data_IF_787175139923
#
_entry.id   IF_787175139923
#
_cell.length_a   1.000
_cell.length_b   1.000
_cell.length_c   1.000
_cell.angle_alpha   90.00
_cell.angle_beta   90.00
_cell.angle_gamma   90.00
#
_symmetry.space_group_name_H-M   'P 1'
#
loop_
_entity.id
_entity.type
_entity.pdbx_description
1 polymer ?
#
# COMPACT_ATOMS: atom_id res chain seq x y z
N UNK A 1 -18.52 -72.72 10.50
CA UNK A 1 -18.10 -71.55 11.46
C UNK A 1 -18.60 -70.65 10.45
N UNK A 2 -20.12 -69.70 10.99
CA UNK A 2 -20.48 -68.92 9.72
C UNK A 2 -20.00 -67.74 10.58
N UNK A 3 -18.61 -67.12 9.90
CA UNK A 3 -18.77 -65.56 10.07
C UNK A 3 -19.70 -64.29 10.00
N UNK A 4 -19.79 -64.44 10.93
CA UNK A 4 -20.97 -63.04 11.12
C UNK A 4 -20.61 -61.76 10.86
N UNK A 5 -21.15 -61.24 9.32
CA UNK A 5 -20.94 -59.95 8.87
C UNK A 5 -21.65 -58.76 9.55
N UNK A 6 -21.38 -58.59 9.84
CA UNK A 6 -21.59 -57.26 10.88
C UNK A 6 -20.98 -56.17 9.62
N UNK A 7 -21.95 -56.16 8.52
CA UNK A 7 -21.49 -55.24 7.49
C UNK A 7 -22.03 -53.38 7.73
N UNK A 8 -20.99 -52.80 9.00
CA UNK A 8 -21.61 -51.49 9.31
C UNK A 8 -22.50 -50.79 8.97
N UNK A 9 -23.80 -50.57 9.53
CA UNK A 9 -24.91 -50.01 9.16
C UNK A 9 -24.44 -48.63 8.55
N UNK A 10 -23.65 -47.86 9.36
CA UNK A 10 -23.15 -46.75 9.02
C UNK A 10 -21.95 -46.12 7.62
N UNK A 11 -21.49 -47.38 7.49
CA UNK A 11 -20.95 -46.96 6.24
C UNK A 11 -21.87 -47.10 5.09
N UNK A 12 -22.62 -47.91 5.25
CA UNK A 12 -23.71 -48.07 4.60
C UNK A 12 -24.37 -46.82 4.00
N UNK A 13 -25.10 -46.42 5.43
CA UNK A 13 -25.74 -44.85 5.35
C UNK A 13 -24.67 -43.99 4.68
N UNK A 14 -23.40 -43.70 5.38
CA UNK A 14 -22.71 -42.77 4.62
C UNK A 14 -22.41 -43.00 2.75
N UNK A 15 -22.72 -44.07 2.75
CA UNK A 15 -22.17 -44.26 1.31
C UNK A 15 -24.09 -43.89 0.19
N UNK A 16 -24.99 -44.11 1.15
CA UNK A 16 -26.54 -43.56 0.79
C UNK A 16 -26.32 -42.43 0.75
N UNK A 17 -25.75 -41.33 1.96
CA UNK A 17 -26.00 -40.00 1.80
C UNK A 17 -24.81 -39.19 1.34
N UNK A 18 -24.02 -39.62 1.02
CA UNK A 18 -22.30 -39.45 0.80
C UNK A 18 -22.46 -37.87 -0.37
N UNK A 19 -23.20 -37.48 -1.12
CA UNK A 19 -23.85 -36.57 -1.84
C UNK A 19 -24.39 -35.17 -1.03
N UNK A 20 -25.03 -35.92 -0.14
CA UNK A 20 -25.92 -34.48 0.34
C UNK A 20 -25.89 -34.08 1.83
N UNK A 21 -24.33 -35.38 2.30
CA UNK A 21 -23.50 -34.99 3.48
C UNK A 21 -22.00 -34.14 3.16
N UNK A 22 -21.49 -34.29 1.56
CA UNK A 22 -20.28 -33.19 1.33
C UNK A 22 -20.97 -31.79 1.53
N UNK A 23 -21.99 -31.54 0.27
CA UNK A 23 -22.34 -30.34 -0.05
C UNK A 23 -22.94 -29.83 1.04
N UNK A 24 -23.47 -29.97 2.48
CA UNK A 24 -24.17 -29.36 3.45
C UNK A 24 -22.34 -29.01 4.38
N UNK A 25 -21.38 -29.73 3.91
CA UNK A 25 -20.08 -29.60 4.46
C UNK A 25 -19.78 -28.37 4.07
N UNK A 26 -19.73 -28.62 2.68
CA UNK A 26 -19.25 -27.37 1.83
C UNK A 26 -19.90 -26.05 2.06
N UNK A 27 -20.99 -26.12 1.75
CA UNK A 27 -21.79 -25.33 2.76
C UNK A 27 -21.16 -24.46 3.85
N UNK A 28 -21.73 -25.16 4.92
CA UNK A 28 -20.72 -25.08 6.31
C UNK A 28 -19.50 -24.41 6.08
N UNK A 29 -18.74 -24.60 5.45
CA UNK A 29 -16.71 -24.01 4.93
C UNK A 29 -17.32 -22.79 4.13
N UNK A 30 -17.75 -22.43 3.41
CA UNK A 30 -18.32 -21.16 3.01
C UNK A 30 -18.88 -20.37 3.58
N UNK A 31 -20.33 -20.50 4.56
CA UNK A 31 -20.72 -19.86 5.22
C UNK A 31 -19.83 -19.37 6.73
N UNK A 32 -18.46 -20.38 7.21
CA UNK A 32 -17.39 -19.88 7.87
C UNK A 32 -16.44 -18.82 7.29
N UNK A 33 -16.20 -19.16 6.07
CA UNK A 33 -15.27 -18.36 5.45
C UNK A 33 -15.63 -16.94 5.11
N UNK A 34 -17.04 -16.70 4.93
CA UNK A 34 -17.57 -15.71 4.69
C UNK A 34 -18.18 -14.75 5.92
N UNK A 35 -18.23 -15.42 7.00
CA UNK A 35 -18.32 -15.05 8.34
C UNK A 35 -17.11 -14.29 8.90
N UNK A 36 -15.77 -15.16 8.38
CA UNK A 36 -14.52 -14.84 8.93
C UNK A 36 -14.19 -12.81 8.13
N UNK A 37 -14.11 -13.12 6.70
CA UNK A 37 -14.07 -11.99 5.80
C UNK A 37 -14.87 -10.84 6.08
N UNK A 38 -16.39 -10.90 6.76
CA UNK A 38 -17.26 -9.95 7.30
C UNK A 38 -16.41 -9.48 8.05
N UNK A 39 -16.12 -10.38 9.21
CA UNK A 39 -15.25 -9.65 10.70
C UNK A 39 -14.28 -8.68 10.27
N UNK A 40 -13.35 -8.99 9.22
CA UNK A 40 -12.25 -8.16 8.71
C UNK A 40 -12.69 -6.99 7.91
N UNK A 41 -14.13 -6.68 8.04
CA UNK A 41 -14.55 -5.20 7.23
C UNK A 41 -14.64 -5.57 5.74
N UNK A 42 -14.15 -7.06 4.71
CA UNK A 42 -14.18 -6.96 3.35
C UNK A 42 -15.62 -7.62 3.43
N UNK A 43 -16.87 -6.77 3.79
CA UNK A 43 -18.42 -6.92 3.47
C UNK A 43 -18.90 -7.70 2.42
N UNK A 44 -17.69 -6.72 1.25
CA UNK A 44 -18.14 -7.24 -0.35
C UNK A 44 -17.90 -8.85 -0.58
N UNK A 45 -16.54 -9.11 -0.25
CA UNK A 45 -15.85 -10.24 -0.28
C UNK A 45 -16.52 -11.15 -0.26
N UNK A 46 -16.88 -11.57 1.35
CA UNK A 46 -17.92 -11.81 1.71
C UNK A 46 -19.46 -12.69 0.94
N UNK A 47 -19.77 -11.57 0.52
CA UNK A 47 -21.31 -11.79 -0.81
C UNK A 47 -20.88 -12.23 -1.69
N UNK A 48 -19.57 -11.60 -2.35
CA UNK A 48 -18.77 -12.56 -3.83
C UNK A 48 -19.10 -14.04 -3.29
N UNK A 49 -18.39 -14.90 -2.07
CA UNK A 49 -18.18 -16.20 -2.07
C UNK A 49 -19.61 -16.92 -2.25
N UNK A 50 -20.35 -16.23 -1.37
CA UNK A 50 -21.82 -17.08 -1.15
C UNK A 50 -22.05 -16.97 -3.06
N UNK A 51 -22.33 -15.40 -3.82
CA UNK A 51 -23.32 -15.75 -4.74
C UNK A 51 -21.96 -17.22 -5.35
N UNK A 52 -20.33 -16.44 -6.28
CA UNK A 52 -19.91 -17.78 -6.36
C UNK A 52 -20.25 -19.07 -6.16
N UNK A 53 -20.73 -19.57 -4.85
CA UNK A 53 -20.37 -20.83 -4.92
C UNK A 53 -21.94 -21.32 -4.84
N UNK A 54 -22.96 -20.63 -4.92
CA UNK A 54 -24.63 -21.12 -5.56
C UNK A 54 -24.24 -20.89 -6.89
N UNK A 55 -23.65 -20.33 -7.82
CA UNK A 55 -23.36 -20.45 -9.07
C UNK A 55 -22.61 -21.58 -9.68
N UNK A 56 -21.49 -21.81 -8.78
CA UNK A 56 -21.14 -23.19 -8.98
C UNK A 56 -21.66 -24.10 -8.86
N UNK A 57 -22.49 -24.70 -7.88
CA UNK A 57 -23.48 -25.55 -7.33
C UNK A 57 -24.84 -25.60 -8.58
N UNK A 58 -25.22 -24.36 -9.19
CA UNK A 58 -25.95 -24.85 -10.37
C UNK A 58 -25.78 -24.85 -12.12
N UNK A 59 -24.29 -24.42 -12.00
CA UNK A 59 -24.27 -24.99 -13.36
C UNK A 59 -22.83 -25.86 -13.05
N UNK A 60 -22.86 -27.25 -12.06
CA UNK A 60 -22.12 -28.01 -12.13
C UNK A 60 -22.17 -29.67 -12.92
N UNK A 61 -23.37 -29.23 -13.53
CA UNK A 61 -23.61 -30.28 -14.59
C UNK A 61 -23.52 -29.70 -15.91
N UNK A 62 -22.66 -28.53 -16.27
CA UNK A 62 -22.45 -28.19 -17.35
C UNK A 62 -20.91 -27.98 -17.58
N UNK A 63 -20.51 -28.19 -19.12
CA UNK A 63 -19.33 -28.30 -19.24
C UNK A 63 -18.35 -26.77 -18.76
N UNK A 64 -17.15 -27.30 -18.72
CA UNK A 64 -16.32 -26.00 -17.61
C UNK A 64 -16.54 -24.98 -18.44
N UNK A 65 -16.36 -24.64 -19.45
CA UNK A 65 -16.40 -23.45 -20.49
C UNK A 65 -17.48 -22.63 -19.86
N UNK A 66 -18.29 -23.11 -19.80
CA UNK A 66 -19.75 -22.71 -18.98
C UNK A 66 -19.61 -21.75 -17.86
N UNK A 67 -18.61 -22.25 -16.96
CA UNK A 67 -18.35 -21.21 -15.72
C UNK A 67 -16.88 -21.19 -15.80
N UNK A 68 -16.53 -20.69 -16.91
CA UNK A 68 -15.12 -19.83 -16.91
C UNK A 68 -15.46 -18.06 -17.09
N UNK A 69 -16.55 -17.80 -18.10
CA UNK A 69 -17.03 -16.79 -18.16
C UNK A 69 -17.91 -16.20 -17.11
N UNK A 70 -18.85 -16.90 -16.34
CA UNK A 70 -19.53 -15.89 -15.29
C UNK A 70 -18.12 -15.44 -14.26
N UNK A 71 -17.33 -16.80 -14.06
CA UNK A 71 -16.28 -16.29 -13.05
C UNK A 71 -15.55 -15.29 -13.61
N UNK A 72 -15.07 -14.81 -15.11
CA UNK A 72 -14.38 -13.84 -15.55
C UNK A 72 -14.84 -12.63 -15.38
N UNK A 73 -16.53 -12.64 -15.32
CA UNK A 73 -17.24 -11.16 -15.65
C UNK A 73 -17.45 -10.99 -14.07
N UNK A 74 -17.41 -11.91 -13.31
CA UNK A 74 -17.65 -11.08 -11.90
C UNK A 74 -16.33 -10.89 -11.28
N UNK A 75 -15.20 -12.03 -12.02
CA UNK A 75 -14.10 -11.01 -11.51
C UNK A 75 -13.59 -9.43 -11.86
N UNK A 76 -13.81 -9.47 -13.48
CA UNK A 76 -14.04 -7.91 -13.57
C UNK A 76 -14.84 -7.55 -13.05
N UNK A 77 -15.73 -7.20 -12.37
CA UNK A 77 -17.02 -6.69 -11.92
C UNK A 77 -16.76 -6.28 -10.25
N UNK A 78 -15.62 -7.33 -9.70
CA UNK A 78 -16.20 -7.29 -8.21
C UNK A 78 -14.06 -7.13 -7.93
N UNK A 79 -13.41 -7.22 -8.86
CA UNK A 79 -12.10 -6.58 -8.65
C UNK A 79 -11.90 -5.09 -8.51
N UNK A 80 -12.56 -5.20 -7.16
CA UNK A 80 -12.75 -3.34 -6.49
C UNK A 80 -11.67 -2.66 -6.38
N UNK A 81 -9.88 -3.47 -5.89
CA UNK A 81 -8.82 -3.16 -6.23
C UNK A 81 -8.26 -2.28 -7.55
N UNK A 82 -9.25 -2.45 -9.02
CA UNK A 82 -8.33 -2.12 -10.37
C UNK A 82 -9.70 -1.22 -10.32
N UNK A 83 -10.97 -1.17 -10.08
CA UNK A 83 -11.87 0.33 -9.97
C UNK A 83 -11.16 1.43 -9.35
N UNK A 84 -10.52 1.21 -8.20
CA UNK A 84 -9.94 2.25 -7.30
C UNK A 84 -8.42 2.87 -8.06
N UNK A 85 -8.12 2.04 -8.46
CA UNK A 85 -6.84 2.47 -9.03
C UNK A 85 -7.21 3.22 -10.52
N UNK A 86 -8.20 2.26 -10.79
CA UNK A 86 -8.55 3.13 -12.75
C UNK A 86 -9.25 4.77 -12.27
N UNK A 87 -9.83 4.88 -11.22
CA UNK A 87 -10.58 5.84 -10.51
C UNK A 87 -9.40 7.27 -10.04
N UNK A 88 -8.18 6.50 -9.81
CA UNK A 88 -6.70 7.00 -9.29
C UNK A 88 -6.08 7.76 -10.82
N UNK A 89 -5.88 6.88 -11.58
CA UNK A 89 -5.72 6.91 -12.73
C UNK A 89 -6.41 8.21 -13.98
N UNK A 90 -7.82 7.92 -14.03
CA UNK A 90 -8.19 9.07 -14.26
C UNK A 90 -8.46 10.23 -13.73
N UNK A 91 -7.81 10.26 -12.49
CA UNK A 91 -7.85 11.97 -11.70
C UNK A 91 -6.46 12.02 -11.66
N UNK A 92 -5.43 11.50 -11.98
CA UNK A 92 -4.18 12.45 -11.49
C UNK A 92 -3.47 12.50 -13.39
N UNK A 93 -4.38 11.27 -14.21
CA UNK A 93 -3.44 11.63 -15.49
C UNK A 93 -4.43 12.31 -16.70
N UNK A 94 -5.43 12.67 -16.24
CA UNK A 94 -6.51 13.07 -17.56
C UNK A 94 -5.87 14.66 -17.56
N UNK A 95 -5.85 15.46 -16.40
CA UNK A 95 -4.86 16.58 -16.40
C UNK A 95 -3.60 16.54 -17.02
N UNK A 96 -2.75 16.03 -16.87
CA UNK A 96 -1.76 15.89 -17.67
C UNK A 96 -1.42 15.51 -19.23
N UNK A 97 -2.72 14.70 -19.40
CA UNK A 97 -2.55 14.05 -21.00
C UNK A 97 -3.45 15.49 -21.88
N UNK A 98 -4.48 15.99 -20.99
CA UNK A 98 -4.83 17.54 -22.23
C UNK A 98 -3.93 18.58 -22.05
N UNK A 99 -2.59 18.66 -21.12
CA UNK A 99 -2.26 19.72 -21.18
C UNK A 99 -0.39 19.51 -21.06
N UNK A 100 -0.44 18.61 -21.92
CA UNK A 100 1.16 18.08 -21.92
C UNK A 100 2.59 19.25 -21.82
N UNK A 101 2.25 20.20 -22.95
CA UNK A 101 2.90 21.28 -22.83
C UNK A 101 2.96 22.26 -21.43
N UNK A 102 1.79 22.37 -20.31
CA UNK A 102 2.33 22.89 -19.26
C UNK A 102 2.91 22.14 -18.27
N UNK A 103 2.47 20.75 -18.25
CA UNK A 103 3.32 19.82 -17.59
C UNK A 103 4.58 19.79 -18.06
N UNK A 104 5.21 19.43 -19.25
CA UNK A 104 6.31 19.97 -19.36
C UNK A 104 7.37 20.93 -19.05
N UNK A 105 6.26 22.15 -19.52
CA UNK A 105 7.15 23.52 -18.53
C UNK A 105 7.09 23.19 -17.30
N UNK A 106 6.70 22.88 -16.28
CA UNK A 106 6.82 22.68 -14.91
C UNK A 106 7.79 21.88 -14.85
N UNK A 107 8.34 20.65 -15.79
CA UNK A 107 8.91 19.88 -15.18
C UNK A 107 10.51 20.55 -15.64
N UNK A 108 10.56 21.62 -16.44
CA UNK A 108 11.92 22.52 -16.99
C UNK A 108 11.82 23.77 -16.48
N UNK A 109 11.12 23.79 -15.51
CA UNK A 109 11.14 25.32 -14.82
C UNK A 109 11.88 24.82 -13.41
N UNK A 110 12.80 25.56 -13.28
CA UNK A 110 13.38 25.42 -11.77
C UNK A 110 12.13 25.52 -10.50
N UNK A 111 12.56 24.97 -9.47
CA UNK A 111 11.60 25.37 -8.48
C UNK A 111 10.16 24.73 -8.74
N UNK A 112 9.60 23.88 -9.25
CA UNK A 112 8.36 23.44 -9.75
C UNK A 112 8.32 22.52 -8.86
N UNK A 113 7.00 22.13 -7.81
CA UNK A 113 6.74 21.38 -7.13
C UNK A 113 7.98 21.39 -5.66
N UNK A 114 8.02 22.80 -5.25
CA UNK A 114 8.37 22.94 -3.67
C UNK A 114 7.14 23.17 -2.86
N UNK A 115 6.40 23.54 -3.86
CA UNK A 115 5.03 23.41 -2.87
C UNK A 115 4.21 22.37 -2.32
N UNK A 116 4.79 21.31 -2.90
CA UNK A 116 3.86 20.47 -2.52
C UNK A 116 5.17 19.47 -1.36
N UNK A 117 6.43 20.34 -1.39
CA UNK A 117 7.25 19.30 -0.09
C UNK A 117 6.55 19.69 1.20
N UNK A 118 6.72 19.06 2.22
CA UNK A 118 6.82 19.45 3.38
C UNK A 118 7.36 20.80 3.81
N UNK A 119 6.64 21.21 4.81
CA UNK A 119 7.37 22.55 5.41
C UNK A 119 8.51 22.72 5.69
N UNK A 120 9.24 21.11 6.34
CA UNK A 120 10.57 21.18 7.05
C UNK A 120 11.43 20.93 6.02
N UNK A 121 10.89 20.26 5.08
CA UNK A 121 11.78 19.94 3.55
C UNK A 121 12.31 21.44 2.71
N UNK A 122 11.61 22.02 2.58
CA UNK A 122 11.29 23.24 2.15
C UNK A 122 12.28 24.17 2.79
N UNK A 123 12.45 24.50 4.04
CA UNK A 123 12.91 25.27 5.04
C UNK A 123 14.66 24.33 5.35
N UNK A 124 15.07 23.10 4.60
CA UNK A 124 16.06 22.74 4.72
C UNK A 124 16.68 23.43 3.77
N UNK A 125 15.93 23.21 2.51
CA UNK A 125 16.25 23.82 1.40
C UNK A 125 16.75 24.79 1.09
N UNK A 126 16.04 25.62 1.68
CA UNK A 126 16.26 27.24 2.02
C UNK A 126 17.86 27.31 2.30
N UNK A 127 17.86 26.93 3.30
CA UNK A 127 19.13 27.10 4.18
C UNK A 127 20.50 26.33 3.74
N UNK A 128 20.50 25.19 3.38
CA UNK A 128 21.15 24.67 1.90
C UNK A 128 21.93 25.46 1.12
N UNK A 129 20.59 26.20 0.63
CA UNK A 129 21.28 27.11 -0.81
C UNK A 129 21.84 28.37 -0.06
N UNK A 130 20.98 28.95 0.71
CA UNK A 130 21.46 30.05 1.70
C UNK A 130 23.02 29.99 2.18
N UNK A 131 23.48 28.85 2.73
CA UNK A 131 25.00 28.29 3.31
C UNK A 131 25.79 27.71 2.15
N UNK A 132 25.11 27.46 0.71
CA UNK A 132 26.04 26.87 -0.14
C UNK A 132 27.24 25.74 0.34
N UNK A 133 26.43 24.77 0.75
CA UNK A 133 26.92 23.74 1.63
C UNK A 133 26.60 22.69 -0.19
N UNK A 134 27.71 21.64 -0.11
CA UNK A 134 27.29 20.36 -1.06
C UNK A 134 27.28 19.36 -0.62
N UNK A 135 27.23 19.24 0.67
CA UNK A 135 26.91 17.46 2.14
C UNK A 135 26.13 17.73 2.78
N UNK A 136 24.82 17.17 3.15
CA UNK A 136 24.51 17.31 4.43
C UNK A 136 24.38 16.07 5.16
N UNK A 137 23.83 15.70 6.41
CA UNK A 137 23.60 14.90 7.36
C UNK A 137 22.28 15.08 8.02
N UNK A 138 21.36 14.47 8.12
CA UNK A 138 20.43 13.98 9.04
C UNK A 138 20.31 13.75 10.36
N UNK A 139 20.06 14.55 11.68
CA UNK A 139 19.99 14.10 12.95
C UNK A 139 18.72 12.45 12.73
N UNK A 140 18.97 11.91 13.74
CA UNK A 140 18.01 10.74 13.89
C UNK A 140 16.62 10.86 13.86
N UNK A 141 16.01 12.16 14.20
CA UNK A 141 14.95 12.64 14.41
C UNK A 141 14.44 12.47 12.69
N UNK A 142 15.20 13.44 11.97
CA UNK A 142 14.84 13.73 10.66
C UNK A 142 15.28 12.93 10.02
N UNK A 143 16.24 11.71 10.06
CA UNK A 143 16.64 10.81 9.02
C UNK A 143 15.17 9.33 9.51
N UNK A 144 14.60 9.51 10.70
CA UNK A 144 13.69 8.33 11.02
C UNK A 144 12.17 8.48 10.56
N UNK A 145 12.23 10.31 10.34
CA UNK A 145 11.22 10.63 9.53
C UNK A 145 11.14 9.97 7.69
N UNK A 146 10.55 8.71 7.27
CA UNK A 146 10.83 8.42 6.28
C UNK A 146 10.25 9.53 5.36
N UNK A 147 8.75 10.25 5.32
CA UNK A 147 8.53 11.47 4.44
C UNK A 147 9.80 12.04 4.04
N UNK A 148 10.25 12.85 5.39
CA UNK A 148 11.32 13.97 5.11
C UNK A 148 12.39 13.59 4.59
N UNK A 149 13.06 12.24 4.86
CA UNK A 149 14.25 11.75 4.50
C UNK A 149 14.22 11.35 3.21
N UNK A 150 12.72 10.64 2.64
CA UNK A 150 12.90 10.83 1.09
C UNK A 150 12.85 12.25 0.17
N UNK A 151 11.89 12.71 0.68
CA UNK A 151 11.42 14.21 -0.03
C UNK A 151 12.72 15.01 0.16
N UNK A 152 13.48 15.15 1.23
CA UNK A 152 14.76 16.16 0.82
C UNK A 152 15.80 15.45 0.03
N UNK A 153 16.09 13.83 0.34
CA UNK A 153 17.10 13.46 -0.75
C UNK A 153 16.64 13.57 -1.82
N UNK A 154 15.35 13.48 -2.86
CA UNK A 154 14.90 13.84 -3.88
C UNK A 154 15.25 15.24 -4.15
N UNK A 155 14.77 16.47 -3.43
CA UNK A 155 14.63 17.48 -3.69
C UNK A 155 16.08 18.09 -3.89
N UNK A 156 16.90 18.20 -3.13
CA UNK A 156 18.25 18.65 -2.66
C UNK A 156 19.77 18.33 -3.67
N UNK A 157 18.65 17.82 -4.92
CA UNK A 157 20.44 17.48 -5.74
C UNK A 157 20.45 18.99 -6.51
N UNK A 158 21.81 19.40 -6.59
CA UNK A 158 22.84 18.18 -6.78
C UNK A 158 23.39 17.96 -4.66
N UNK A 159 23.01 18.25 -4.19
CA UNK A 159 23.44 18.55 -2.64
C UNK A 159 23.34 16.60 -2.22
N UNK A 160 24.54 16.17 -1.53
CA UNK A 160 24.50 15.09 -1.20
C UNK A 160 23.88 15.05 0.09
N UNK A 161 23.15 13.76 0.67
CA UNK A 161 23.11 13.25 1.81
C UNK A 161 24.55 12.07 1.92
N UNK A 162 25.74 12.65 3.39
CA UNK A 162 26.43 12.15 3.31
C UNK A 162 26.94 12.12 4.97
N UNK A 163 27.08 11.05 5.63
CA UNK A 163 27.22 10.92 6.88
C UNK A 163 28.45 10.88 7.64
N UNK A 164 29.18 11.42 6.81
CA UNK A 164 30.32 12.24 7.02
C UNK A 164 30.38 13.16 6.89
N UNK A 165 28.76 13.85 6.47
CA UNK A 165 29.07 15.66 5.85
C UNK A 165 29.30 16.25 7.41
N UNK A 166 29.77 17.39 7.46
CA UNK A 166 30.02 18.12 8.76
C UNK A 166 28.54 19.48 9.14
N UNK A 167 27.85 19.16 8.03
CA UNK A 167 26.88 19.79 8.04
C UNK A 167 25.50 19.12 8.85
N UNK A 168 25.45 19.07 9.31
CA UNK A 168 23.84 18.00 9.71
C UNK A 168 22.31 19.26 10.47
N UNK A 169 21.31 18.76 9.61
CA UNK A 169 19.81 19.30 10.14
C UNK A 169 20.00 18.73 11.38
N UNK A 170 19.35 19.48 12.67
CA UNK A 170 18.98 18.80 13.46
C UNK A 170 17.65 19.88 14.02
N UNK A 171 16.59 18.93 15.17
CA UNK A 171 15.15 19.77 15.82
C UNK A 171 15.72 20.32 16.94
N UNK A 172 14.97 21.41 17.31
CA UNK A 172 15.24 22.43 18.24
C UNK A 172 15.43 21.46 19.45
N UNK A 173 14.85 20.14 19.42
CA UNK A 173 14.81 19.31 20.63
C UNK A 173 16.19 18.89 21.02
N UNK A 174 16.70 18.56 19.81
CA UNK A 174 18.66 17.96 19.80
C UNK A 174 19.83 19.03 20.05
N UNK A 175 18.99 19.83 20.26
CA UNK A 175 20.43 21.27 20.37
C UNK A 175 21.23 20.59 21.86
N UNK A 176 21.02 19.88 22.79
CA UNK A 176 21.82 19.63 23.87
C UNK A 176 22.65 18.31 23.32
N UNK A 177 22.17 17.44 22.70
CA UNK A 177 22.95 16.77 21.98
C UNK A 177 24.02 17.32 20.82
N UNK A 178 24.19 18.57 20.19
CA UNK A 178 25.69 18.61 19.56
C UNK A 178 25.71 20.37 19.80
N UNK A 179 25.70 20.36 21.25
CA UNK A 179 26.52 21.74 21.74
C UNK A 179 27.84 21.74 21.57
N UNK A 180 28.60 20.99 21.14
CA UNK A 180 30.04 21.03 20.56
C UNK A 180 29.79 21.68 19.08
N UNK A 181 29.10 21.56 18.42
CA UNK A 181 28.69 22.11 16.81
C UNK A 181 28.39 24.07 17.43
N UNK A 182 28.73 24.43 15.66
CA UNK A 182 28.91 25.56 15.45
C UNK A 182 27.47 25.76 15.04
N UNK A 183 26.67 26.57 14.94
CA UNK A 183 25.47 27.08 14.51
C UNK A 183 25.48 27.93 13.20
N UNK A 184 24.73 27.05 12.30
CA UNK A 184 25.12 28.05 10.89
C UNK A 184 23.48 28.81 10.87
N UNK A 185 22.03 28.03 10.63
CA UNK A 185 21.00 28.60 10.26
C UNK A 185 20.12 28.30 11.43
N UNK A 186 19.29 29.12 11.65
CA UNK A 186 17.65 28.50 12.13
C UNK A 186 16.54 29.21 11.72
N UNK A 187 15.78 28.07 10.97
CA UNK A 187 14.50 28.37 10.35
C UNK A 187 13.56 27.04 11.01
N UNK A 188 12.04 27.87 11.47
CA UNK A 188 11.28 27.05 12.04
C UNK A 188 11.35 25.15 12.50
N UNK A 189 11.68 25.69 13.81
CA UNK A 189 12.15 24.48 14.36
C UNK A 189 13.54 23.69 14.44
N UNK A 190 14.14 24.04 12.90
CA UNK A 190 15.00 23.27 12.12
C UNK A 190 16.19 24.47 12.13
N UNK A 191 17.29 23.72 12.84
CA UNK A 191 18.71 23.82 12.71
C UNK A 191 19.84 23.80 11.87
N UNK A 192 20.47 24.34 11.45
CA UNK A 192 21.62 23.77 10.49
C UNK A 192 23.03 24.06 11.44
N UNK A 193 23.68 23.23 11.64
CA UNK A 193 24.57 23.04 13.09
C UNK A 193 26.25 22.67 11.48
N UNK A 194 27.31 23.10 12.56
CA UNK A 194 28.04 22.54 11.50
C UNK A 194 29.40 21.98 12.37
N UNK A 195 29.65 20.60 12.85
CA UNK A 195 29.96 19.53 13.20
C UNK A 195 32.07 19.16 12.71
N UNK A 196 32.76 19.41 13.49
CA UNK A 196 33.70 19.04 12.88
C UNK A 196 34.51 17.62 13.58
#
# INVERSE_FOLDING_TARGET
MTKNIKNNSINQFYTLHKQKITLILEFLLVLVFAYVEWRFKHRFYALFIIVFFVFTHIFKDRDHKDLIIPILIIFLIFNTLAFDSLLLFRRIDVPSIQHPKSYLKNLFTADTGLEVLPDSVQTMLTMMHAANIENYYLSPDYYGDGEIMQRIVESAWPIKLEESSQYIFISDQDNDLYQDCSFVANMKEINLVKCN
#
